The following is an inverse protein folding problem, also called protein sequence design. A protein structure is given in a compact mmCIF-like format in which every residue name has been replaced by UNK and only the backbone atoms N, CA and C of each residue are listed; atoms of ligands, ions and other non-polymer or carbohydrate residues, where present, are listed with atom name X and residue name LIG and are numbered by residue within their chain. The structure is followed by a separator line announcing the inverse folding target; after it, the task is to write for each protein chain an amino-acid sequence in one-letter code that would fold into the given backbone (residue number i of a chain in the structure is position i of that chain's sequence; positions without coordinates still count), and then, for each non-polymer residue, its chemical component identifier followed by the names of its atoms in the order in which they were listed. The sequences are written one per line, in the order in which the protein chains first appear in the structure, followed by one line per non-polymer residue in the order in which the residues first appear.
data_IF_094392759066
#
_entry.id   IF_094392759066
#
_cell.length_a   1.000
_cell.length_b   1.000
_cell.length_c   1.000
_cell.angle_alpha   90.00
_cell.angle_beta   90.00
_cell.angle_gamma   90.00
#
_symmetry.space_group_name_H-M   'P 1'
#
loop_
_entity.id
_entity.type
_entity.pdbx_description
1 polymer ?
#
# COMPACT_ATOMS: atom_id res chain seq x y z
N UNK A 1 -14.02 19.14 -34.50
CA UNK A 1 -15.66 19.03 -34.74
C UNK A 1 -15.52 19.32 -33.73
N UNK A 2 -16.65 20.41 -33.87
CA UNK A 2 -17.28 21.28 -32.59
C UNK A 2 -18.75 19.86 -31.90
N UNK A 3 -18.39 20.60 -30.43
CA UNK A 3 -19.03 19.33 -29.68
C UNK A 3 -19.62 20.43 -28.96
N UNK A 4 -21.50 19.48 -28.18
CA UNK A 4 -22.36 20.27 -27.37
C UNK A 4 -21.56 20.75 -26.40
N UNK A 5 -22.37 21.71 -25.95
CA UNK A 5 -21.81 22.89 -25.03
C UNK A 5 -22.12 21.87 -23.39
N UNK A 6 -21.20 21.91 -22.97
CA UNK A 6 -21.07 21.82 -21.51
C UNK A 6 -20.75 22.88 -20.23
N UNK A 7 -20.61 23.47 -19.30
CA UNK A 7 -20.39 24.61 -18.18
C UNK A 7 -19.21 23.92 -18.06
N UNK A 8 -18.28 24.89 -17.28
CA UNK A 8 -16.98 24.94 -17.05
C UNK A 8 -16.87 24.20 -16.15
N UNK A 9 -17.64 24.60 -14.91
CA UNK A 9 -18.08 23.42 -13.86
C UNK A 9 -18.04 22.13 -13.73
N UNK A 10 -18.51 21.53 -14.91
CA UNK A 10 -18.80 20.09 -14.98
C UNK A 10 -17.63 19.68 -15.66
N UNK A 11 -16.91 20.40 -16.25
CA UNK A 11 -15.63 20.13 -16.97
C UNK A 11 -14.56 20.04 -15.38
N UNK A 12 -14.31 20.65 -14.80
CA UNK A 12 -13.37 20.81 -13.52
C UNK A 12 -13.96 19.51 -12.55
N UNK A 13 -15.41 19.51 -12.57
CA UNK A 13 -15.77 18.18 -11.64
C UNK A 13 -15.21 16.83 -11.98
N UNK A 14 -15.01 16.62 -13.43
CA UNK A 14 -13.80 15.32 -14.03
C UNK A 14 -12.75 15.55 -13.04
N UNK A 15 -11.98 16.34 -13.54
CA UNK A 15 -10.36 16.77 -12.65
C UNK A 15 -10.72 16.04 -11.37
N UNK A 16 -11.66 17.13 -10.80
CA UNK A 16 -11.81 16.81 -9.14
C UNK A 16 -12.18 15.82 -9.07
N UNK A 17 -13.24 14.47 -9.87
CA UNK A 17 -13.07 13.65 -8.99
C UNK A 17 -12.11 12.22 -9.64
N UNK A 18 -11.61 12.76 -10.87
CA UNK A 18 -9.89 12.18 -11.35
C UNK A 18 -9.24 12.09 -10.13
N UNK A 19 -8.89 13.21 -9.26
CA UNK A 19 -8.32 13.21 -8.13
C UNK A 19 -8.29 12.52 -6.98
N UNK A 20 -10.01 12.36 -6.42
CA UNK A 20 -10.34 11.52 -5.56
C UNK A 20 -10.42 10.25 -5.79
N UNK A 21 -10.22 9.86 -7.08
CA UNK A 21 -10.61 8.03 -7.44
C UNK A 21 -8.48 7.85 -7.17
N UNK A 22 -7.98 9.09 -7.46
CA UNK A 22 -6.71 8.51 -7.74
C UNK A 22 -6.27 8.25 -5.88
N UNK A 23 -6.31 9.05 -5.26
CA UNK A 23 -6.31 8.91 -3.64
C UNK A 23 -6.83 7.75 -3.31
N UNK A 24 -7.89 7.05 -3.60
CA UNK A 24 -8.84 6.10 -3.18
C UNK A 24 -8.04 5.34 -3.84
N UNK A 25 -7.37 4.74 -5.41
CA UNK A 25 -6.37 3.94 -5.51
C UNK A 25 -5.08 3.76 -4.79
N UNK A 26 -4.58 4.58 -4.29
CA UNK A 26 -3.42 4.75 -3.51
C UNK A 26 -3.91 4.27 -1.92
N UNK A 27 -4.83 5.05 -1.44
CA UNK A 27 -5.06 4.47 -0.27
C UNK A 27 -5.35 3.20 -0.28
N UNK A 28 -6.06 2.61 -1.30
CA UNK A 28 -6.25 0.92 -1.28
C UNK A 28 -4.63 0.08 -0.88
N UNK A 29 -4.12 0.24 -1.45
CA UNK A 29 -2.85 -0.55 -1.56
C UNK A 29 -1.62 -0.41 0.08
N UNK A 30 -2.19 0.03 0.86
CA UNK A 30 -2.12 0.68 2.54
C UNK A 30 -1.78 -1.30 2.78
N UNK A 31 -3.27 -1.39 3.47
CA UNK A 31 -3.15 -2.96 3.83
C UNK A 31 -2.13 -4.31 2.97
N UNK A 32 -1.81 -3.84 1.92
CA UNK A 32 -0.76 -4.84 1.63
C UNK A 32 1.00 -4.58 1.73
N UNK A 33 0.59 -3.00 1.72
CA UNK A 33 2.36 -2.38 1.97
C UNK A 33 2.87 -2.57 3.78
N UNK A 34 1.56 -2.75 4.64
CA UNK A 34 1.86 -2.88 5.91
C UNK A 34 2.55 -3.96 6.20
N UNK A 35 2.02 -5.02 5.14
CA UNK A 35 2.86 -6.58 5.51
C UNK A 35 3.76 -6.28 5.98
N UNK A 36 4.32 -6.82 7.35
CA UNK A 36 6.07 -6.80 7.46
C UNK A 36 6.48 -8.11 7.65
N UNK A 37 7.37 -8.70 6.70
CA UNK A 37 8.18 -10.21 6.91
C UNK A 37 9.12 -9.98 8.09
N UNK A 38 9.01 -9.50 9.22
CA UNK A 38 9.31 -9.40 10.01
C UNK A 38 9.50 -10.48 10.89
N UNK A 39 10.68 -11.45 11.68
CA UNK A 39 10.30 -12.59 12.18
C UNK A 39 10.08 -13.72 11.08
N UNK A 40 10.31 -13.93 9.68
CA UNK A 40 10.75 -15.04 9.58
C UNK A 40 11.64 -15.39 8.83
N UNK A 41 13.14 -14.12 9.73
CA UNK A 41 14.67 -14.48 9.70
C UNK A 41 14.99 -14.40 8.19
N UNK A 42 16.29 -15.64 8.16
CA UNK A 42 16.96 -15.73 6.89
C UNK A 42 15.83 -16.60 6.12
N UNK A 43 14.72 -17.01 5.80
CA UNK A 43 14.33 -17.64 4.61
C UNK A 43 13.35 -17.99 4.87
N UNK A 44 12.12 -17.64 5.72
CA UNK A 44 10.91 -17.56 6.13
C UNK A 44 10.07 -18.57 7.31
N UNK A 45 11.21 -19.35 7.86
CA UNK A 45 11.15 -20.20 9.00
C UNK A 45 11.02 -19.50 10.08
N UNK A 46 11.43 -18.57 10.85
CA UNK A 46 11.38 -18.03 11.86
C UNK A 46 12.39 -18.44 12.31
N UNK A 47 13.61 -19.56 12.25
CA UNK A 47 14.34 -19.95 12.70
C UNK A 47 15.56 -18.91 13.42
N UNK A 48 15.68 -19.68 14.77
CA UNK A 48 16.33 -18.11 15.51
C UNK A 48 15.39 -16.33 16.43
N UNK A 49 13.95 -16.70 15.58
CA UNK A 49 13.30 -15.69 15.70
C UNK A 49 12.75 -16.41 17.31
N UNK A 50 12.92 -15.41 18.83
CA UNK A 50 11.71 -16.36 19.95
C UNK A 50 10.73 -15.81 19.48
N UNK A 51 9.89 -16.69 20.07
CA UNK A 51 8.36 -17.04 19.69
C UNK A 51 7.58 -15.33 20.02
N UNK A 52 6.62 -15.23 18.79
CA UNK A 52 5.85 -14.03 18.45
C UNK A 52 7.29 -12.45 18.74
N UNK A 53 8.02 -12.87 18.50
CA UNK A 53 9.25 -11.88 17.97
C UNK A 53 8.61 -10.74 17.19
N UNK A 54 8.06 -11.15 15.76
CA UNK A 54 7.45 -10.31 14.42
C UNK A 54 6.45 -9.63 15.55
N UNK A 55 5.63 -10.15 16.18
CA UNK A 55 4.27 -9.81 16.40
C UNK A 55 4.60 -8.07 17.08
N UNK A 56 5.58 -8.70 18.46
CA UNK A 56 5.99 -7.81 19.18
C UNK A 56 6.62 -6.27 18.74
N UNK A 57 7.86 -6.80 17.34
CA UNK A 57 8.16 -5.23 17.16
C UNK A 57 7.24 -4.75 16.12
N UNK A 58 6.13 -5.52 15.41
CA UNK A 58 5.17 -4.53 14.73
C UNK A 58 4.42 -3.70 15.84
N UNK A 59 4.11 -4.21 16.90
CA UNK A 59 3.29 -3.61 17.97
C UNK A 59 4.12 -1.84 18.56
N UNK A 60 5.45 -2.69 18.54
CA UNK A 60 5.69 -1.62 18.98
C UNK A 60 5.98 -0.10 17.59
N UNK A 61 6.19 -0.93 16.23
CA UNK A 61 6.18 0.49 14.98
C UNK A 61 5.06 0.79 15.15
N UNK A 62 4.03 0.26 15.19
CA UNK A 62 2.83 0.91 15.32
C UNK A 62 2.53 1.72 16.53
N UNK A 63 2.89 1.82 17.59
CA UNK A 63 3.17 2.90 18.93
C UNK A 63 4.16 3.82 18.06
N UNK A 64 4.69 3.55 17.89
CA UNK A 64 5.99 4.81 17.38
C UNK A 64 5.61 5.44 16.41
N UNK A 65 5.01 5.17 15.46
CA UNK A 65 4.72 5.47 13.97
C UNK A 65 3.29 6.28 13.75
N UNK A 66 2.38 5.63 14.51
CA UNK A 66 1.20 5.66 14.44
C UNK A 66 0.12 5.03 13.92
N UNK A 67 1.04 4.40 12.59
CA UNK A 67 0.40 3.63 11.56
C UNK A 67 -0.20 2.16 12.30
N UNK A 68 -1.38 2.32 12.10
CA UNK A 68 -2.49 1.24 12.16
C UNK A 68 -2.37 0.00 11.02
N UNK A 69 -1.56 0.41 9.98
CA UNK A 69 -2.29 -0.47 9.09
C UNK A 69 -0.87 -2.01 9.22
N UNK A 70 0.14 -1.48 9.76
CA UNK A 70 1.38 -2.55 10.48
C UNK A 70 0.97 -3.33 10.30
N UNK A 71 1.32 -5.00 9.79
CA UNK A 71 0.74 -6.36 10.62
C UNK A 71 1.89 -7.24 10.08
N UNK A 72 1.79 -8.04 11.09
CA UNK A 72 2.91 -9.17 10.35
C UNK A 72 2.37 -9.79 9.19
N UNK A 73 2.95 -10.15 8.31
CA UNK A 73 3.10 -10.51 6.92
C UNK A 73 2.35 -12.42 7.26
N UNK A 74 1.56 -12.48 6.34
CA UNK A 74 0.37 -13.73 6.32
C UNK A 74 1.13 -15.06 6.24
N UNK A 75 2.15 -14.83 5.30
CA UNK A 75 3.41 -15.62 5.03
C UNK A 75 4.41 -14.90 4.86
N UNK A 76 5.54 -15.51 5.50
CA UNK A 76 6.98 -15.06 5.62
C UNK A 76 7.82 -15.15 4.06
N UNK A 77 7.07 -16.68 3.79
CA UNK A 77 8.12 -16.89 2.31
C UNK A 77 7.65 -15.60 1.17
N UNK A 78 6.70 -15.55 1.42
CA UNK A 78 6.04 -14.71 0.04
C UNK A 78 6.84 -13.21 0.29
N UNK A 79 6.46 -12.56 1.28
CA UNK A 79 6.32 -11.85 2.02
C UNK A 79 8.51 -11.22 1.99
N UNK A 80 9.00 -12.11 1.80
CA UNK A 80 10.42 -12.20 1.78
C UNK A 80 11.18 -12.55 0.35
N UNK A 81 10.31 -13.23 -0.68
CA UNK A 81 10.68 -13.90 -1.98
C UNK A 81 10.21 -13.11 -2.59
N UNK A 82 9.57 -11.99 -2.69
CA UNK A 82 8.56 -10.75 -3.59
C UNK A 82 8.60 -9.77 -3.04
N UNK A 83 8.08 -8.78 -3.72
CA UNK A 83 7.64 -7.42 -3.31
C UNK A 83 6.69 -6.56 -3.58
N UNK A 84 5.55 -7.76 -4.17
CA UNK A 84 4.53 -7.58 -5.09
C UNK A 84 4.02 -6.14 -4.61
N UNK A 85 3.37 -6.35 -3.03
CA UNK A 85 2.92 -4.75 -2.41
C UNK A 85 3.54 -3.84 -2.85
N UNK A 86 4.88 -3.69 -3.19
CA UNK A 86 5.31 -2.00 -3.82
C UNK A 86 5.12 -2.06 -4.60
N UNK A 87 5.36 -3.16 -5.94
CA UNK A 87 4.75 -3.06 -7.31
C UNK A 87 3.73 -2.66 -7.73
N UNK A 88 2.33 -3.28 -6.87
CA UNK A 88 1.32 -2.62 -6.89
C UNK A 88 0.90 -1.17 -6.55
N UNK A 89 1.60 -0.74 -5.12
CA UNK A 89 1.53 0.65 -4.99
C UNK A 89 2.12 1.51 -6.02
N UNK A 90 3.32 1.11 -6.77
CA UNK A 90 3.94 1.69 -7.84
C UNK A 90 3.25 2.31 -8.91
N UNK A 91 2.58 0.75 -9.31
CA UNK A 91 1.74 0.67 -10.43
C UNK A 91 0.15 1.61 -10.32
N UNK A 92 0.02 2.01 -8.81
CA UNK A 92 -1.01 2.75 -8.30
C UNK A 92 -0.58 3.90 -8.29
N UNK A 93 0.61 4.40 -7.82
CA UNK A 93 1.09 5.91 -8.32
C UNK A 93 1.57 6.73 -9.31
N UNK A 94 1.84 5.55 -10.51
CA UNK A 94 1.57 5.84 -11.81
C UNK A 94 0.64 6.39 -12.88
N UNK A 95 -0.45 6.23 -12.59
CA UNK A 95 -1.42 6.48 -13.26
C UNK A 95 -1.80 8.55 -13.03
N UNK A 96 -1.38 8.87 -12.19
CA UNK A 96 -1.23 10.24 -12.17
C UNK A 96 -0.51 11.10 -12.66
N UNK A 97 0.28 9.93 -13.45
CA UNK A 97 1.13 10.41 -14.78
C UNK A 97 1.16 10.35 -15.89
N UNK A 98 -0.76 10.62 -16.48
CA UNK A 98 -1.33 10.63 -17.57
C UNK A 98 -0.04 11.28 -18.43
N UNK A 99 0.47 11.25 -19.23
CA UNK A 99 0.92 11.39 -20.50
C UNK A 99 0.73 12.41 -21.61
#
# INVERSE_FOLDING_TARGET
MDAVPITLGQEFSGYARQIEAGIERVRATLPRLGELAIGGTAVGTGLNAPESFGVKVVSVLVAQTGLSELRTAANSFEAQAARDGLVEASGRCAPSRCR
#
